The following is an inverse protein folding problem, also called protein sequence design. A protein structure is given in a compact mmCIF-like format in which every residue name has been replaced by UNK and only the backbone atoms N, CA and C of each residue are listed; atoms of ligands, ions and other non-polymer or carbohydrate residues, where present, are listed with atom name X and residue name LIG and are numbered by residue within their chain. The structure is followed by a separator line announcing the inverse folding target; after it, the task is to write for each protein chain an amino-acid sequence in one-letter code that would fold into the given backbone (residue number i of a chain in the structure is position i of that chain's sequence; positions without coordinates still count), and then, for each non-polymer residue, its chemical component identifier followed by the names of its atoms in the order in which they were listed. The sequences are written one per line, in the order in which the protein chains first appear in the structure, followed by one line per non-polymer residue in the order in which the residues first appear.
data_IF_454426730209
#
_entry.id   IF_454426730209
#
_cell.length_a   1.000
_cell.length_b   1.000
_cell.length_c   1.000
_cell.angle_alpha   90.00
_cell.angle_beta   90.00
_cell.angle_gamma   90.00
#
_symmetry.space_group_name_H-M   'P 1'
#
loop_
_entity.id
_entity.type
_entity.pdbx_description
1 polymer ?
#
# COMPACT_ATOMS: atom_id res chain seq x y z
N UNK A 1 -22.52 14.25 -4.33
CA UNK A 1 -22.24 13.48 -6.14
C UNK A 1 -23.20 12.12 -5.05
N UNK A 2 -23.56 10.91 -6.45
CA UNK A 2 -24.68 10.20 -6.38
C UNK A 2 -23.80 9.19 -5.72
N UNK A 3 -23.33 8.29 -5.16
CA UNK A 3 -22.95 6.84 -4.70
C UNK A 3 -23.39 6.11 -5.58
N UNK A 4 -23.04 5.41 -6.51
CA UNK A 4 -23.49 4.63 -7.27
C UNK A 4 -22.89 3.05 -6.06
N UNK A 5 -24.48 2.59 -6.06
CA UNK A 5 -23.86 1.19 -5.55
C UNK A 5 -24.03 0.02 -6.54
N UNK A 6 -22.34 0.11 -6.73
CA UNK A 6 -22.24 -1.05 -8.04
C UNK A 6 -21.64 -2.32 -6.71
N UNK A 7 -23.08 -3.28 -7.32
CA UNK A 7 -22.78 -4.68 -6.76
C UNK A 7 -21.54 -5.21 -7.70
N UNK A 8 -20.47 -5.85 -7.29
CA UNK A 8 -19.55 -6.73 -7.97
C UNK A 8 -19.56 -8.03 -7.66
N UNK A 9 -19.53 -8.86 -8.48
CA UNK A 9 -19.84 -10.38 -8.47
C UNK A 9 -18.85 -10.97 -8.80
N UNK A 10 -17.60 -11.75 -7.06
CA UNK A 10 -16.27 -11.72 -7.44
C UNK A 10 -16.45 -13.50 -7.73
N UNK A 11 -15.74 -14.45 -8.10
CA UNK A 11 -15.81 -15.77 -8.40
C UNK A 11 -15.03 -16.62 -7.26
N UNK A 12 -15.09 -16.64 -6.28
CA UNK A 12 -13.90 -17.30 -5.18
C UNK A 12 -14.84 -17.77 -4.06
N UNK A 13 -14.60 -18.64 -4.00
CA UNK A 13 -14.58 -19.36 -2.56
C UNK A 13 -14.87 -18.24 -1.21
N UNK A 14 -14.52 -17.58 -1.46
CA UNK A 14 -14.40 -16.68 0.15
C UNK A 14 -15.16 -15.40 -0.51
N UNK A 15 -16.35 -15.77 -1.40
CA UNK A 15 -17.30 -14.33 -1.59
C UNK A 15 -18.24 -14.52 -0.59
N UNK A 16 -18.33 -15.31 0.17
CA UNK A 16 -19.58 -16.07 1.30
C UNK A 16 -19.20 -15.20 2.34
N UNK A 17 -17.85 -15.61 2.46
CA UNK A 17 -17.23 -15.07 3.99
C UNK A 17 -17.36 -13.60 4.44
N UNK A 18 -17.07 -13.27 2.87
CA UNK A 18 -17.05 -11.10 3.17
C UNK A 18 -18.63 -10.65 3.25
N UNK A 19 -20.03 -11.30 3.09
CA UNK A 19 -21.24 -10.92 3.38
C UNK A 19 -21.55 -10.58 4.99
N UNK A 20 -20.85 -11.29 6.24
CA UNK A 20 -20.90 -10.80 6.93
C UNK A 20 -19.72 -10.35 8.13
N UNK A 21 -19.73 -9.15 9.09
CA UNK A 21 -18.88 -8.35 9.31
C UNK A 21 -18.08 -9.43 10.22
N UNK A 22 -18.33 -9.73 10.88
CA UNK A 22 -17.32 -11.11 11.72
C UNK A 22 -16.55 -11.84 10.82
N UNK A 23 -17.46 -12.72 9.95
CA UNK A 23 -16.18 -13.47 9.17
C UNK A 23 -15.42 -12.59 8.41
N UNK A 24 -15.58 -11.66 7.17
CA UNK A 24 -14.71 -11.07 6.49
C UNK A 24 -13.63 -10.41 7.69
N UNK A 25 -13.28 -9.96 8.71
CA UNK A 25 -13.21 -9.61 9.67
C UNK A 25 -11.50 -11.25 9.88
N UNK A 26 -12.52 -11.70 10.38
CA UNK A 26 -11.74 -12.80 11.45
C UNK A 26 -11.09 -13.77 10.02
N UNK A 27 -11.62 -14.15 8.70
CA UNK A 27 -10.96 -14.90 8.08
C UNK A 27 -9.99 -13.79 6.79
N UNK A 28 -10.09 -12.26 6.52
CA UNK A 28 -10.03 -11.59 6.27
C UNK A 28 -10.31 -11.52 4.58
N UNK A 29 -11.36 -11.99 4.66
CA UNK A 29 -12.54 -12.29 3.11
C UNK A 29 -12.44 -10.66 2.49
N UNK A 30 -11.84 -10.10 2.69
CA UNK A 30 -12.02 -8.61 1.76
C UNK A 30 -11.06 -8.42 0.15
N UNK A 31 -11.77 -7.16 -0.14
CA UNK A 31 -11.22 -6.24 -1.64
C UNK A 31 -10.09 -6.10 -0.71
N UNK A 32 -8.78 -5.90 -0.85
CA UNK A 32 -8.12 -4.79 -0.69
C UNK A 32 -7.73 -3.90 -0.98
N UNK A 33 -7.60 -3.64 -2.55
CA UNK A 33 -7.18 -3.16 -3.15
C UNK A 33 -7.96 -2.97 -4.64
N UNK A 34 -8.25 -2.06 -4.99
CA UNK A 34 -9.09 -2.07 -6.97
C UNK A 34 -8.72 -1.37 -7.43
N UNK A 35 -7.55 -1.46 -8.95
CA UNK A 35 -7.38 -0.55 -10.12
C UNK A 35 -8.21 -0.37 -11.16
N UNK A 36 -7.97 0.53 -11.60
CA UNK A 36 -8.61 0.77 -13.16
C UNK A 36 -7.63 0.88 -14.23
N UNK A 37 -7.50 0.34 -14.78
CA UNK A 37 -6.52 0.51 -15.94
C UNK A 37 -7.23 1.56 -17.07
N UNK A 38 -6.62 1.21 -17.89
CA UNK A 38 -6.52 3.06 -19.00
C UNK A 38 -7.74 2.86 -19.87
N UNK A 39 -8.15 1.43 -20.30
CA UNK A 39 -9.18 0.18 -20.86
C UNK A 39 -10.62 0.27 -19.97
N UNK A 40 -10.43 0.51 -18.89
CA UNK A 40 -11.32 0.33 -17.86
C UNK A 40 -11.63 -0.62 -17.57
N UNK A 41 -10.95 -1.56 -17.82
CA UNK A 41 -10.39 -3.01 -17.42
C UNK A 41 -9.65 -3.02 -15.85
N UNK A 42 -10.43 -3.49 -15.23
CA UNK A 42 -10.43 -3.31 -13.53
C UNK A 42 -9.91 -4.67 -13.00
N UNK A 43 -8.81 -4.07 -12.17
CA UNK A 43 -8.02 -5.44 -11.03
C UNK A 43 -7.90 -5.28 -9.96
N UNK A 44 -8.36 -6.50 -8.72
CA UNK A 44 -8.85 -6.40 -7.39
C UNK A 44 -7.66 -7.18 -7.01
N UNK A 45 -7.25 -7.18 -5.66
CA UNK A 45 -6.41 -8.34 -5.10
C UNK A 45 -7.48 -7.87 -3.69
N UNK A 46 -7.73 -9.96 -3.61
CA UNK A 46 -8.28 -10.26 -2.96
C UNK A 46 -7.67 -11.58 -2.09
N UNK A 47 -7.90 -12.37 -0.79
CA UNK A 47 -7.66 -13.29 -0.62
C UNK A 47 -7.03 -14.23 -1.63
N UNK A 48 -5.78 -15.15 -1.36
CA UNK A 48 -5.15 -15.85 -2.34
C UNK A 48 -5.36 -15.66 -3.89
N UNK A 49 -6.01 -14.37 -4.49
CA UNK A 49 -5.51 -13.83 -6.03
C UNK A 49 -5.34 -12.87 -6.07
N UNK A 50 -5.18 -12.48 -7.47
CA UNK A 50 -5.38 -11.14 -8.22
C UNK A 50 -6.92 -11.77 -9.18
N UNK A 51 -7.59 -10.92 -8.75
CA UNK A 51 -8.88 -10.89 -10.15
C UNK A 51 -8.89 -9.79 -10.92
N UNK A 52 -9.75 -10.23 -12.12
CA UNK A 52 -9.98 -9.10 -13.31
C UNK A 52 -11.14 -9.29 -13.91
N UNK A 53 -12.00 -8.15 -14.05
CA UNK A 53 -12.88 -8.09 -14.81
C UNK A 53 -12.33 -6.76 -16.53
N UNK A 54 -12.99 -7.38 -17.05
CA UNK A 54 -13.25 -6.38 -18.50
C UNK A 54 -14.34 -5.14 -18.23
N UNK A 55 -13.97 -4.11 -19.00
CA UNK A 55 -14.78 -2.90 -18.83
C UNK A 55 -16.91 -3.37 -19.66
N UNK A 56 -16.94 -4.46 -19.79
CA UNK A 56 -18.17 -5.25 -20.26
C UNK A 56 -18.52 -6.36 -19.25
N UNK A 57 -17.79 -6.46 -18.72
CA UNK A 57 -18.09 -7.48 -17.61
C UNK A 57 -19.13 -7.14 -16.42
N UNK A 58 -19.44 -8.10 -15.84
CA UNK A 58 -20.12 -7.75 -14.39
C UNK A 58 -19.62 -8.56 -13.10
N UNK A 59 -18.42 -9.39 -14.08
CA UNK A 59 -18.00 -10.76 -13.00
C UNK A 59 -16.75 -10.36 -13.29
N UNK A 60 -15.92 -10.36 -11.88
CA UNK A 60 -14.11 -10.70 -11.71
C UNK A 60 -13.84 -12.01 -12.08
N UNK A 61 -13.29 -12.41 -12.34
CA UNK A 61 -12.61 -14.07 -12.64
C UNK A 61 -11.09 -13.48 -12.31
N UNK A 62 -10.90 -14.69 -11.32
CA UNK A 62 -9.43 -14.90 -10.87
C UNK A 62 -8.36 -15.44 -11.76
N UNK A 63 -7.11 -14.21 -12.26
CA UNK A 63 -6.31 -14.42 -13.06
C UNK A 63 -4.91 -14.78 -12.71
N UNK A 64 -4.68 -14.46 -11.46
CA UNK A 64 -3.50 -15.17 -10.76
C UNK A 64 -4.01 -15.38 -8.94
N UNK A 65 -3.28 -16.87 -9.37
CA UNK A 65 -3.70 -17.27 -8.02
C UNK A 65 -2.02 -17.18 -7.03
N UNK A 66 -1.97 -16.73 -6.02
CA UNK A 66 -0.40 -15.81 -5.14
C UNK A 66 -0.09 -17.28 -4.58
N UNK A 67 0.57 -17.42 -4.57
CA UNK A 67 1.63 -18.86 -4.46
C UNK A 67 1.75 -18.88 -3.25
N UNK A 68 2.90 -18.01 -2.41
CA UNK A 68 2.95 -17.58 -1.01
C UNK A 68 2.08 -16.43 -0.22
N UNK A 69 1.71 -16.67 0.89
CA UNK A 69 1.46 -15.65 1.67
C UNK A 69 -0.15 -15.51 1.04
N UNK A 70 -0.86 -14.27 1.32
CA UNK A 70 -2.20 -14.09 1.22
C UNK A 70 -2.75 -12.99 0.10
N UNK A 71 -1.71 -12.16 -0.16
CA UNK A 71 -1.79 -10.99 -1.08
C UNK A 71 -0.57 -10.19 -1.09
N UNK A 72 -0.62 -9.03 -1.68
CA UNK A 72 0.62 -8.37 -2.04
C UNK A 72 0.04 -7.35 -1.18
N UNK A 73 1.27 -6.30 -0.78
CA UNK A 73 0.20 -4.95 -0.03
C UNK A 73 0.19 -4.28 -1.40
N UNK A 74 0.73 -3.99 -2.12
CA UNK A 74 -0.21 -3.47 -3.66
C UNK A 74 0.20 -3.87 -4.77
N UNK A 75 -0.21 -3.36 -5.66
CA UNK A 75 -0.09 -3.44 -7.26
C UNK A 75 0.75 -2.16 -7.62
N UNK A 76 1.78 -2.33 -8.42
CA UNK A 76 2.20 -1.10 -8.75
C UNK A 76 1.65 -1.07 -10.59
N UNK A 77 1.17 0.24 -10.91
CA UNK A 77 0.56 -0.31 -12.13
C UNK A 77 1.69 1.20 -12.86
N UNK A 78 2.11 0.75 -13.83
CA UNK A 78 2.54 2.13 -15.11
C UNK A 78 1.44 2.90 -15.77
N UNK A 79 2.57 3.83 -16.93
CA UNK A 79 1.64 4.48 -17.49
C UNK A 79 1.00 3.47 -18.73
N UNK A 80 1.60 2.37 -19.15
CA UNK A 80 1.04 1.33 -20.19
C UNK A 80 0.36 0.30 -19.99
N UNK A 81 -0.25 0.20 -18.60
CA UNK A 81 -0.80 -0.62 -17.84
C UNK A 81 -0.12 -1.87 -17.76
N UNK A 82 1.45 -1.79 -17.39
CA UNK A 82 2.14 -2.78 -17.08
C UNK A 82 1.75 -3.29 -15.83
N UNK A 83 1.46 -4.47 -15.29
CA UNK A 83 1.13 -4.45 -13.68
C UNK A 83 2.55 -5.27 -12.61
N UNK A 84 2.99 -5.04 -11.84
CA UNK A 84 3.56 -5.51 -10.92
C UNK A 84 3.78 -5.63 -9.35
N UNK A 85 3.83 -6.76 -8.72
CA UNK A 85 3.92 -6.80 -7.49
C UNK A 85 4.88 -7.61 -6.42
N UNK A 86 5.46 -7.32 -5.44
CA UNK A 86 6.30 -8.41 -4.78
C UNK A 86 5.86 -9.59 -3.81
N UNK A 87 5.94 -10.64 -3.67
CA UNK A 87 5.68 -11.59 -2.78
C UNK A 87 5.77 -10.79 -1.68
N UNK A 88 4.40 -11.32 -0.47
CA UNK A 88 4.32 -10.72 0.93
C UNK A 88 3.91 -11.58 1.88
N UNK A 89 4.85 -12.71 2.69
CA UNK A 89 4.31 -13.50 3.38
C UNK A 89 5.22 -13.16 4.61
N UNK A 90 4.96 -14.30 5.66
CA UNK A 90 5.88 -14.77 6.65
C UNK A 90 7.37 -15.47 6.34
N UNK A 91 8.37 -15.17 6.15
CA UNK A 91 9.44 -15.92 5.89
C UNK A 91 10.73 -15.86 6.48
N UNK A 92 10.75 -16.34 7.77
CA UNK A 92 11.80 -16.97 8.28
C UNK A 92 13.01 -17.34 8.42
N UNK A 93 12.58 -18.50 6.85
CA UNK A 93 13.45 -19.50 6.75
C UNK A 93 14.91 -18.69 5.46
N UNK A 94 13.69 -17.32 5.19
CA UNK A 94 14.91 -16.09 4.10
C UNK A 94 14.65 -16.76 2.67
N UNK A 95 14.12 -17.66 2.30
CA UNK A 95 13.58 -18.13 1.09
C UNK A 95 13.35 -17.16 0.08
N UNK A 96 14.11 -17.76 -1.03
CA UNK A 96 13.73 -16.51 -2.65
C UNK A 96 12.31 -15.59 -2.33
N UNK A 97 12.51 -14.56 -2.55
CA UNK A 97 11.47 -13.85 -2.59
C UNK A 97 11.64 -13.25 -4.51
N UNK A 98 10.12 -13.45 -4.80
CA UNK A 98 9.95 -13.33 -6.30
C UNK A 98 8.99 -12.14 -6.08
N UNK A 99 9.53 -11.01 -7.20
CA UNK A 99 8.93 -9.54 -7.98
C UNK A 99 7.96 -10.25 -9.17
N UNK A 100 6.64 -10.58 -9.17
CA UNK A 100 5.62 -10.81 -10.77
C UNK A 100 5.65 -9.70 -11.70
N UNK A 101 5.27 -10.00 -12.61
CA UNK A 101 4.77 -8.41 -13.70
C UNK A 101 3.81 -9.39 -14.63
N UNK A 102 3.20 -8.33 -15.57
CA UNK A 102 2.26 -8.90 -16.23
C UNK A 102 1.99 -7.92 -17.31
N UNK A 103 2.50 -7.82 -18.66
CA UNK A 103 2.67 -6.84 -19.67
C UNK A 103 0.94 -7.05 -20.77
N UNK A 104 0.45 -7.37 -20.37
CA UNK A 104 -0.83 -8.09 -20.94
C UNK A 104 -2.25 -7.61 -20.08
N UNK A 105 -2.30 -6.63 -19.17
CA UNK A 105 -3.24 -6.11 -17.95
C UNK A 105 -3.63 -7.39 -17.54
N UNK A 106 -2.97 -8.14 -16.80
CA UNK A 106 -3.07 -8.96 -15.43
C UNK A 106 -3.88 -10.31 -16.31
N UNK A 107 -3.40 -10.67 -17.86
CA UNK A 107 -3.93 -12.06 -18.46
C UNK A 107 -2.96 -13.30 -18.25
N UNK A 108 -1.70 -12.63 -18.37
CA UNK A 108 -0.78 -13.48 -18.02
C UNK A 108 0.33 -13.32 -17.37
N UNK A 109 1.25 -13.47 -16.09
CA UNK A 109 1.81 -13.48 -15.33
C UNK A 109 3.51 -14.16 -15.20
N UNK A 110 4.20 -13.60 -15.01
CA UNK A 110 5.94 -14.07 -15.11
C UNK A 110 6.64 -13.54 -13.62
N UNK A 111 7.83 -13.82 -13.60
CA UNK A 111 8.91 -13.50 -12.42
C UNK A 111 9.14 -12.69 -13.38
N UNK A 112 9.33 -11.38 -12.71
CA UNK A 112 10.47 -9.93 -13.58
C UNK A 112 12.03 -10.30 -12.50
N UNK A 113 11.68 -10.56 -11.01
CA UNK A 113 13.10 -10.50 -10.37
C UNK A 113 13.05 -11.26 -9.31
N UNK A 114 13.97 -11.83 -8.71
CA UNK A 114 14.08 -12.75 -7.40
C UNK A 114 15.01 -12.07 -6.63
N UNK A 115 14.85 -11.41 -5.37
CA UNK A 115 15.54 -11.65 -4.44
C UNK A 115 16.16 -12.82 -3.57
N UNK A 116 17.11 -13.29 -3.49
CA UNK A 116 18.25 -14.20 -3.48
C UNK A 116 17.46 -14.87 -2.01
N UNK A 117 18.24 -16.09 -1.75
CA UNK A 117 18.04 -16.72 -0.07
C UNK A 117 19.09 -15.94 0.71
N UNK A 118 18.31 -15.58 1.77
CA UNK A 118 19.27 -14.69 3.05
C UNK A 118 18.66 -12.62 2.68
N UNK A 119 18.31 -12.60 1.48
CA UNK A 119 18.27 -11.16 1.36
C UNK A 119 17.47 -10.45 1.77
N UNK A 120 15.82 -10.76 1.74
CA UNK A 120 15.02 -10.41 2.42
C UNK A 120 13.82 -11.12 3.14
N UNK A 121 13.30 -10.23 4.00
CA UNK A 121 12.20 -11.13 4.28
C UNK A 121 10.71 -11.44 3.08
N UNK A 122 10.67 -10.08 2.71
CA UNK A 122 9.03 -10.07 1.61
C UNK A 122 8.76 -8.47 1.20
N UNK A 123 8.56 -8.39 0.15
CA UNK A 123 8.75 -6.49 -0.30
C UNK A 123 7.28 -6.29 0.20
N UNK A 124 7.49 -4.77 0.49
CA UNK A 124 6.85 -3.81 1.34
C UNK A 124 5.56 -3.35 0.00
N UNK A 125 6.60 -3.15 -0.95
CA UNK A 125 5.57 -2.76 -1.92
C UNK A 125 6.56 -2.11 -3.07
N UNK A 126 5.94 -1.66 -4.60
CA UNK A 126 5.94 -1.55 -5.91
C UNK A 126 5.48 -0.10 -6.24
N UNK A 127 6.30 1.26 -6.64
CA UNK A 127 5.44 2.07 -6.73
C UNK A 127 6.20 2.56 -8.04
N UNK A 128 5.57 3.46 -8.41
CA UNK A 128 5.41 3.84 -10.30
C UNK A 128 5.65 4.97 -9.94
N UNK A 129 7.21 5.21 -10.31
CA UNK A 129 7.59 6.82 -10.58
C UNK A 129 7.20 8.00 -11.94
N UNK A 130 6.31 8.37 -11.53
CA UNK A 130 5.88 9.54 -13.54
C UNK A 130 6.77 9.93 -13.60
N UNK A 131 8.05 10.77 -13.16
CA UNK A 131 8.02 12.17 -13.35
C UNK A 131 9.84 11.26 -13.56
N UNK A 132 10.05 10.43 -13.06
CA UNK A 132 11.08 9.45 -13.69
C UNK A 132 11.27 8.17 -14.31
N UNK A 133 9.91 7.86 -14.67
CA UNK A 133 9.06 6.82 -15.37
C UNK A 133 10.03 5.17 -14.81
N UNK A 134 10.66 5.31 -13.41
CA UNK A 134 11.24 4.04 -12.26
C UNK A 134 10.17 3.53 -12.00
N UNK A 135 10.44 2.04 -11.18
CA UNK A 135 9.21 1.60 -10.34
C UNK A 135 10.57 1.51 -9.14
N UNK A 136 10.13 2.20 -8.22
CA UNK A 136 10.70 2.12 -6.85
C UNK A 136 10.14 0.54 -6.01
N UNK A 137 11.05 -0.53 -5.50
CA UNK A 137 10.45 -1.10 -4.59
C UNK A 137 11.52 -0.71 -3.25
N UNK A 138 10.34 -1.79 -2.04
CA UNK A 138 10.93 -0.73 -1.05
C UNK A 138 10.53 -2.25 -0.27
N UNK A 139 11.75 -2.79 0.89
CA UNK A 139 11.14 -4.11 1.14
C UNK A 139 11.45 -3.93 2.98
N UNK A 140 11.49 -4.73 4.02
CA UNK A 140 11.64 -4.14 5.70
C UNK A 140 12.02 -5.64 6.34
N UNK A 141 11.29 -5.25 7.39
CA UNK A 141 11.14 -5.79 8.56
C UNK A 141 12.66 -5.48 9.55
N UNK A 142 13.47 -6.55 9.20
CA UNK A 142 14.90 -6.29 10.26
C UNK A 142 15.26 -5.08 9.29
N UNK A 143 16.61 -4.76 10.16
CA UNK A 143 17.66 -3.94 9.49
C UNK A 143 18.06 -4.07 8.01
N UNK A 144 18.94 -5.63 8.45
CA UNK A 144 19.56 -5.99 7.12
C UNK A 144 18.69 -6.21 5.60
N UNK A 145 17.18 -6.04 6.14
CA UNK A 145 16.13 -6.26 5.12
C UNK A 145 15.74 -4.57 4.49
N UNK A 146 15.84 -3.60 5.15
CA UNK A 146 14.96 -2.54 4.70
C UNK A 146 15.87 -2.08 3.68
N UNK A 147 15.08 -1.91 2.91
CA UNK A 147 15.87 -1.34 1.19
C UNK A 147 15.01 -0.23 0.67
N UNK A 148 15.41 0.70 0.22
CA UNK A 148 14.58 1.70 -0.63
C UNK A 148 15.86 1.19 -2.55
N UNK A 149 14.88 0.79 -3.45
CA UNK A 149 15.62 0.81 -4.56
C UNK A 149 15.10 0.87 -6.05
N UNK A 150 15.60 1.12 -7.24
CA UNK A 150 14.24 1.06 -7.93
C UNK A 150 14.77 0.06 -9.13
N UNK A 151 14.25 0.84 -9.97
CA UNK A 151 14.69 -0.44 -11.51
C UNK A 151 14.40 0.90 -12.39
N UNK A 152 14.53 0.51 -13.78
CA UNK A 152 14.54 1.89 -14.97
C UNK A 152 14.25 0.96 -16.56
N UNK A 153 14.67 -0.70 -15.89
CA UNK A 153 14.60 -1.51 -17.15
C UNK A 153 13.84 -3.16 -16.86
N UNK A 154 12.05 -2.67 -16.61
CA UNK A 154 11.36 -3.23 -15.85
C UNK A 154 12.30 -5.08 -15.22
N UNK A 155 12.99 -4.76 -13.80
CA UNK A 155 13.76 -5.63 -12.98
C UNK A 155 14.47 -6.23 -13.80
N UNK A 156 15.51 -6.17 -14.85
CA UNK A 156 16.08 -6.88 -15.31
C UNK A 156 17.97 -6.30 -14.51
N UNK A 157 17.92 -4.89 -13.82
CA UNK A 157 18.62 -4.79 -12.78
C UNK A 157 17.87 -3.71 -11.80
N UNK A 158 18.29 -4.25 -10.48
CA UNK A 158 17.68 -3.48 -9.45
C UNK A 158 18.96 -2.79 -8.63
N UNK A 159 18.63 -1.25 -8.81
CA UNK A 159 19.75 -0.24 -7.92
C UNK A 159 19.03 -0.32 -6.65
N UNK A 160 19.96 -0.07 -5.91
CA UNK A 160 19.70 0.16 -4.33
C UNK A 160 19.97 1.23 -4.18
N UNK A 161 19.01 1.97 -3.89
CA UNK A 161 19.48 3.59 -2.91
C UNK A 161 19.96 3.62 -1.33
N UNK A 162 19.04 2.85 -1.26
CA UNK A 162 19.11 2.69 0.88
C UNK A 162 19.38 1.34 1.28
N UNK A 163 19.70 0.63 2.01
CA UNK A 163 19.70 -0.39 2.70
C UNK A 163 20.60 -0.34 3.77
N UNK A 164 19.77 -1.26 4.75
CA UNK A 164 20.21 -0.92 6.33
C UNK A 164 19.69 -0.28 7.39
N UNK A 165 18.86 -0.36 8.37
CA UNK A 165 18.66 0.65 9.24
C UNK A 165 17.05 1.05 9.44
N UNK A 166 16.46 0.94 10.57
CA UNK A 166 15.01 1.11 10.54
C UNK A 166 14.41 2.28 9.83
N UNK A 167 15.74 3.55 9.81
CA UNK A 167 14.95 4.30 8.85
C UNK A 167 14.76 4.43 7.49
N UNK A 168 14.76 3.22 7.08
CA UNK A 168 14.64 3.08 5.57
C UNK A 168 13.39 1.99 5.69
N UNK A 169 13.09 1.84 6.97
CA UNK A 169 11.80 0.48 6.72
C UNK A 169 10.55 1.58 6.12
N UNK A 170 9.89 1.26 5.29
CA UNK A 170 8.93 1.89 4.68
C UNK A 170 7.79 0.54 3.94
N UNK A 171 6.38 1.26 3.91
CA UNK A 171 5.43 0.76 3.17
C UNK A 171 4.95 1.37 2.07
N UNK A 172 5.39 3.00 1.85
CA UNK A 172 4.43 3.57 1.04
C UNK A 172 5.47 4.94 0.49
N UNK A 173 5.57 4.83 -0.87
CA UNK A 173 6.17 6.37 -1.11
C UNK A 173 5.62 7.56 -1.56
N UNK A 174 5.71 8.73 -1.96
CA UNK A 174 4.81 9.81 -2.35
C UNK A 174 5.70 10.30 -3.38
N UNK A 175 5.58 10.41 -4.40
CA UNK A 175 6.86 11.20 -5.41
C UNK A 175 6.16 12.74 -5.70
N UNK A 176 7.20 13.51 -5.51
CA UNK A 176 7.47 14.72 -6.25
C UNK A 176 8.76 15.31 -7.24
N UNK A 177 8.56 16.13 -7.97
CA UNK A 177 9.67 16.47 -9.07
C UNK A 177 10.99 16.34 -8.38
N UNK A 178 11.25 16.63 -7.64
CA UNK A 178 12.78 17.15 -7.17
C UNK A 178 13.26 15.68 -5.75
N UNK A 179 11.89 15.68 -5.05
CA UNK A 179 12.15 14.58 -3.90
C UNK A 179 11.25 13.16 -3.80
N UNK A 180 11.44 12.89 -3.07
CA UNK A 180 10.71 11.33 -2.34
C UNK A 180 10.38 11.23 -1.16
N UNK A 181 8.68 11.39 -0.81
CA UNK A 181 8.72 11.53 0.56
C UNK A 181 8.14 9.77 1.06
N UNK A 182 8.23 9.76 2.11
CA UNK A 182 8.22 8.32 2.80
C UNK A 182 7.95 8.19 4.31
N UNK A 183 7.38 7.13 4.85
CA UNK A 183 6.72 7.12 5.92
C UNK A 183 7.18 6.06 7.00
N UNK A 184 8.16 5.86 7.91
CA UNK A 184 8.84 5.00 8.39
C UNK A 184 7.43 3.85 9.06
N UNK A 185 7.70 2.90 8.92
CA UNK A 185 7.09 1.63 9.79
C UNK A 185 8.35 0.91 10.91
N UNK A 186 8.51 1.47 11.83
CA UNK A 186 9.48 0.85 12.69
C UNK A 186 8.40 0.30 13.85
N UNK A 187 8.83 -1.02 14.23
CA UNK A 187 8.62 -1.19 15.78
C UNK A 187 9.62 -0.57 16.77
N UNK A 188 10.73 -0.20 16.46
CA UNK A 188 12.02 0.22 17.38
C UNK A 188 12.87 1.40 17.31
N UNK A 189 12.55 2.19 16.55
CA UNK A 189 13.00 3.37 16.49
C UNK A 189 11.48 4.38 16.25
N UNK A 190 11.61 5.74 16.82
CA UNK A 190 10.24 7.04 16.12
C UNK A 190 10.31 6.82 15.09
N UNK A 191 8.46 6.85 14.59
CA UNK A 191 8.26 6.64 13.27
C UNK A 191 8.01 8.23 12.95
N UNK A 192 8.34 8.61 11.61
CA UNK A 192 8.69 9.87 10.61
C UNK A 192 7.92 10.09 9.84
N UNK A 193 7.65 11.12 9.35
CA UNK A 193 7.80 11.31 7.62
C UNK A 193 9.09 11.77 7.64
N UNK A 194 9.75 11.51 6.43
CA UNK A 194 11.14 11.47 5.58
C UNK A 194 10.76 12.41 3.54
N UNK A 195 11.77 12.69 3.87
CA UNK A 195 11.93 13.15 2.32
C UNK A 195 13.74 12.47 2.26
N UNK A 196 13.62 12.14 0.84
CA UNK A 196 14.88 12.44 0.38
C UNK A 196 15.18 13.11 -1.04
N UNK A 197 16.18 13.96 -1.01
CA UNK A 197 16.49 14.41 -2.35
C UNK A 197 16.42 13.62 -3.47
N UNK A 198 16.27 13.77 -4.44
CA UNK A 198 16.74 12.90 -5.96
C UNK A 198 17.73 12.74 -6.43
N UNK A 199 18.73 13.91 -6.55
CA UNK A 199 20.34 14.15 -6.69
C UNK A 199 21.19 13.87 -5.85
N UNK A 200 20.81 14.23 -5.03
CA UNK A 200 21.76 14.26 -3.77
C UNK A 200 22.04 12.85 -2.97
N UNK A 201 20.62 12.26 -2.76
CA UNK A 201 20.54 11.65 -1.69
C UNK A 201 20.26 12.23 -0.46
N UNK A 202 20.33 12.88 -0.20
CA UNK A 202 20.49 13.50 1.03
C UNK A 202 19.08 13.60 1.49
N UNK A 203 18.78 12.92 3.18
CA UNK A 203 18.06 12.57 3.73
C UNK A 203 17.42 13.30 4.73
N UNK A 204 16.03 14.02 4.76
CA UNK A 204 15.14 15.04 5.76
C UNK A 204 14.49 14.20 6.65
N UNK A 205 14.51 14.20 8.14
CA UNK A 205 13.30 13.95 8.73
C UNK A 205 12.47 15.57 8.80
N UNK A 206 11.37 14.92 8.24
CA UNK A 206 10.08 16.22 8.53
C UNK A 206 9.37 16.32 9.33
N UNK A 207 8.46 15.24 9.93
CA UNK A 207 7.62 15.32 11.29
C UNK A 207 8.03 14.01 11.80
N UNK A 208 7.74 13.86 12.95
CA UNK A 208 7.62 12.77 13.95
C UNK A 208 6.13 12.54 14.32
N UNK A 209 6.16 10.92 14.04
CA UNK A 209 4.36 10.56 13.90
C UNK A 209 3.98 9.41 15.21
N UNK A 210 2.66 9.33 15.21
CA UNK A 210 2.77 8.29 16.04
C UNK A 210 2.16 7.22 15.61
N UNK A 211 3.34 5.95 15.69
CA UNK A 211 2.66 4.89 15.71
C UNK A 211 3.21 4.54 14.28
N UNK A 212 2.85 3.10 13.14
CA UNK A 212 3.65 2.54 11.99
C UNK A 212 3.12 3.74 10.97
N UNK A 213 4.13 3.66 10.35
CA UNK A 213 3.47 4.58 8.36
C UNK A 213 3.34 3.60 7.89
N UNK A 214 2.23 3.17 7.73
CA UNK A 214 1.73 1.61 6.62
C UNK A 214 1.35 2.62 4.70
N UNK A 215 0.10 3.48 5.25
CA UNK A 215 -0.82 3.64 4.36
C UNK A 215 -0.43 5.55 3.54
N UNK A 216 -0.11 5.39 2.68
CA UNK A 216 -0.22 6.68 2.04
C UNK A 216 -0.86 7.01 0.92
N UNK A 217 -1.30 7.89 -0.04
CA UNK A 217 -2.20 8.58 -1.21
C UNK A 217 -1.55 9.49 -1.42
N UNK A 218 -2.15 10.13 -2.89
CA UNK A 218 -1.59 11.11 -3.63
C UNK A 218 -2.82 11.56 -4.45
N UNK A 219 -2.95 12.75 -4.20
CA UNK A 219 -3.94 13.43 -5.11
C UNK A 219 -3.27 14.48 -5.90
N UNK A 220 -3.71 15.34 -7.38
CA UNK A 220 -3.16 16.39 -7.53
C UNK A 220 -2.61 17.38 -6.51
N UNK A 221 -3.72 17.96 -5.97
CA UNK A 221 -3.81 19.01 -4.49
C UNK A 221 -3.04 18.47 -3.58
N UNK A 222 -3.08 16.89 -3.04
CA UNK A 222 -3.09 16.79 -1.41
C UNK A 222 -2.15 15.49 -1.65
N UNK A 223 -1.27 15.46 -0.66
CA UNK A 223 -0.58 14.41 -0.24
C UNK A 223 -0.83 13.63 0.99
N UNK A 224 -0.95 12.41 1.44
CA UNK A 224 -1.91 11.85 3.02
C UNK A 224 -1.50 11.04 3.29
N UNK A 225 -0.94 10.61 4.56
CA UNK A 225 -0.34 9.23 4.93
C UNK A 225 -1.05 9.16 6.00
N UNK A 226 -1.17 8.05 6.88
CA UNK A 226 -1.94 7.68 8.08
C UNK A 226 -0.58 6.60 8.38
N UNK A 227 -1.32 6.30 9.90
CA UNK A 227 -0.49 5.51 10.71
C UNK A 227 -1.47 4.17 11.25
N UNK A 228 -0.52 2.61 11.70
CA UNK A 228 -1.77 1.86 11.80
C UNK A 228 -1.09 1.84 13.17
N UNK A 229 -2.08 1.20 14.12
CA UNK A 229 -2.14 1.14 15.45
C UNK A 229 -1.34 -0.62 15.66
N UNK A 230 -0.09 -0.28 15.57
CA UNK A 230 0.71 -2.02 15.98
C UNK A 230 1.34 -1.63 17.55
N UNK A 231 0.87 -1.80 18.43
CA UNK A 231 1.63 -1.80 19.79
C UNK A 231 3.10 -2.04 19.77
N UNK A 232 4.05 -1.62 20.10
CA UNK A 232 4.99 -2.03 20.07
C UNK A 232 6.14 -1.08 21.32
N UNK A 233 7.71 -1.27 21.63
CA UNK A 233 8.18 -0.35 22.57
C UNK A 233 8.16 0.92 22.01
N UNK A 234 8.02 1.28 20.71
CA UNK A 234 7.87 3.08 20.36
C UNK A 234 6.17 3.47 19.68
N UNK A 235 5.61 2.56 19.96
CA UNK A 235 4.28 2.50 19.18
C UNK A 235 3.29 2.72 20.43
N UNK A 236 3.20 3.55 21.10
CA UNK A 236 2.30 2.99 22.67
C UNK A 236 0.85 3.79 22.42
N UNK A 237 0.54 4.76 21.30
CA UNK A 237 -0.65 5.30 20.81
C UNK A 237 -1.97 4.29 20.83
N UNK A 238 -2.88 4.57 20.57
CA UNK A 238 -4.37 3.39 20.85
C UNK A 238 -5.04 4.11 19.43
N UNK A 239 -4.40 5.26 18.60
CA UNK A 239 -5.06 5.60 18.00
C UNK A 239 -4.65 5.21 16.20
N UNK A 240 -4.83 5.28 14.96
CA UNK A 240 -4.49 5.63 14.17
C UNK A 240 -4.94 7.25 13.83
N UNK A 241 -3.60 7.59 13.11
CA UNK A 241 -3.43 8.93 12.78
C UNK A 241 -3.57 9.18 11.41
N UNK A 242 -4.20 10.97 11.03
CA UNK A 242 -4.02 10.72 9.24
C UNK A 242 -3.97 11.95 9.33
N UNK A 243 -2.25 12.36 8.59
CA UNK A 243 -2.04 13.80 8.25
C UNK A 243 -1.97 13.88 6.37
N UNK A 244 -2.20 15.42 6.21
CA UNK A 244 -2.22 15.54 5.05
C UNK A 244 -0.85 16.66 4.76
N UNK A 245 -0.69 16.83 3.59
CA UNK A 245 0.63 17.79 3.04
C UNK A 245 -0.03 18.44 1.30
N UNK A 246 0.05 20.04 1.05
CA UNK A 246 -0.13 20.15 -0.11
C UNK A 246 1.18 20.15 -0.77
N UNK A 247 2.06 20.26 -0.36
CA UNK A 247 3.67 20.47 -0.77
C UNK A 247 4.48 19.63 -0.64
N UNK A 248 4.34 18.35 0.28
CA UNK A 248 4.76 17.30 0.57
C UNK A 248 5.93 17.57 1.50
N UNK A 249 6.13 18.67 2.26
CA UNK A 249 7.09 19.38 3.28
C UNK A 249 5.96 19.45 4.81
N UNK A 250 5.36 20.09 4.69
CA UNK A 250 4.62 20.70 6.00
C UNK A 250 3.18 19.80 6.18
N UNK A 251 3.39 18.63 7.41
CA UNK A 251 2.47 18.38 7.16
C UNK A 251 1.29 18.35 8.50
N UNK A 252 0.05 17.92 8.58
CA UNK A 252 -0.68 18.59 9.29
C UNK A 252 -1.73 17.21 9.48
N UNK A 253 -1.75 17.07 11.24
CA UNK A 253 -2.94 16.13 11.35
C UNK A 253 -4.11 16.66 11.17
N UNK A 254 -5.13 15.46 10.37
CA UNK A 254 -6.16 16.43 10.53
C UNK A 254 -7.78 15.22 10.75
N UNK A 255 -7.11 14.15 11.26
CA UNK A 255 -8.07 13.14 11.94
C UNK A 255 -7.22 11.59 12.63
N UNK A 256 -8.08 11.69 13.55
CA UNK A 256 -7.49 10.50 14.32
C UNK A 256 -8.85 9.68 14.90
N UNK A 257 -8.51 8.01 15.07
CA UNK A 257 -9.41 7.25 15.14
C UNK A 257 -8.89 6.20 16.25
N UNK A 258 -9.71 5.70 17.49
CA UNK A 258 -9.08 5.05 18.31
C UNK A 258 -9.43 3.57 17.62
N UNK A 259 -8.67 2.70 18.39
CA UNK A 259 -8.80 1.33 17.73
C UNK A 259 -10.59 0.80 18.17
N UNK A 260 -10.82 -0.02 17.87
CA UNK A 260 -11.89 -0.91 18.49
C UNK A 260 -11.62 -1.71 18.99
N UNK A 261 -12.68 -2.32 19.76
CA UNK A 261 -12.39 -3.98 21.07
C UNK A 261 -11.45 -4.70 20.95
N UNK A 262 -11.62 -5.15 19.57
CA UNK A 262 -11.66 -6.58 18.99
C UNK A 262 -9.74 -6.74 18.95
N UNK A 263 -9.49 -8.22 19.48
CA UNK A 263 -7.96 -8.07 19.63
C UNK A 263 -7.36 -8.50 18.58
N UNK A 264 -5.87 -7.59 17.66
CA UNK A 264 -5.43 -7.76 17.00
C UNK A 264 -4.99 -8.82 16.33
N UNK A 265 -4.94 -10.15 16.93
CA UNK A 265 -4.11 -11.59 16.41
C UNK A 265 -5.11 -11.79 15.94
N UNK A 266 -6.68 -11.98 16.13
CA UNK A 266 -7.81 -12.06 15.50
C UNK A 266 -8.71 -11.71 14.62
N UNK A 267 -8.30 -10.04 14.60
CA UNK A 267 -9.42 -8.95 14.35
C UNK A 267 -8.42 -8.06 13.47
N UNK A 268 -7.34 -7.99 13.41
CA UNK A 268 -6.46 -6.94 12.40
C UNK A 268 -6.00 -5.89 13.38
N UNK A 269 -4.77 -5.16 13.19
CA UNK A 269 -5.01 -3.63 13.40
C UNK A 269 -5.48 -2.40 12.78
N UNK A 270 -5.65 -1.62 14.07
CA UNK A 270 -6.46 -0.36 13.21
C UNK A 270 -5.51 0.55 12.40
N UNK A 271 -6.76 0.90 11.41
CA UNK A 271 -5.47 1.43 10.22
C UNK A 271 -6.49 2.48 9.34
N UNK A 272 -6.43 3.31 9.14
CA UNK A 272 -6.91 4.67 7.96
C UNK A 272 -6.42 4.14 6.16
N UNK A 273 -7.05 4.10 5.50
CA UNK A 273 -6.56 3.38 4.18
C UNK A 273 -7.49 4.16 3.00
N UNK A 274 -6.51 4.21 2.00
CA UNK A 274 -6.71 5.38 0.95
C UNK A 274 -7.17 4.30 -0.66
N UNK A 275 -8.33 4.67 -1.09
CA UNK A 275 -8.99 4.26 -2.14
C UNK A 275 -7.52 4.97 -3.53
N UNK A 276 -7.56 3.73 -4.14
CA UNK A 276 -6.62 5.02 -5.72
C UNK A 276 -7.25 5.01 -6.73
N UNK A 277 -7.29 6.25 -6.94
CA UNK A 277 -8.13 7.27 -7.72
C UNK A 277 -7.46 8.34 -8.13
N UNK A 278 -7.39 8.54 -9.36
CA UNK A 278 -7.16 9.90 -10.27
C UNK A 278 -8.28 10.78 -9.83
N UNK A 279 -7.51 12.02 -9.42
CA UNK A 279 -8.48 13.12 -9.12
C UNK A 279 -8.23 14.58 -10.01
N UNK A 280 -9.33 15.53 -10.11
CA UNK A 280 -9.34 16.84 -10.47
C UNK A 280 -8.68 17.78 -10.09
N UNK A 281 -7.88 18.48 -10.29
CA UNK A 281 -7.22 19.20 -9.77
C UNK A 281 -8.25 20.52 -8.79
N UNK A 282 -9.35 20.14 -8.77
CA UNK A 282 -10.81 21.23 -8.34
C UNK A 282 -10.81 20.45 -6.90
N UNK A 283 -9.99 19.14 -6.47
CA UNK A 283 -10.74 18.51 -5.88
C UNK A 283 -10.55 19.01 -3.83
N UNK A 284 -11.45 19.47 -2.85
CA UNK A 284 -11.38 20.14 -2.11
C UNK A 284 -11.59 18.82 -1.06
N UNK A 285 -11.23 17.65 -1.05
CA UNK A 285 -12.20 16.96 -0.17
C UNK A 285 -10.74 15.55 -0.15
N UNK A 286 -11.00 14.99 0.68
CA UNK A 286 -9.91 13.61 0.73
C UNK A 286 -11.31 12.41 0.89
N UNK A 287 -10.78 11.09 0.49
CA UNK A 287 -11.78 9.77 0.69
C UNK A 287 -10.73 8.55 1.43
N UNK A 288 -10.89 7.91 2.41
CA UNK A 288 -10.95 6.95 3.47
C UNK A 288 -11.41 6.11 3.67
N UNK A 289 -10.81 4.87 4.36
CA UNK A 289 -11.44 4.02 5.14
C UNK A 289 -11.26 3.60 6.24
N UNK A 290 -11.81 3.27 7.02
CA UNK A 290 -10.85 2.39 8.56
C UNK A 290 -11.45 1.01 8.09
N UNK A 291 -10.44 0.24 9.28
CA UNK A 291 -10.30 -0.98 9.44
C UNK A 291 -10.11 -0.79 10.78
N UNK A 292 -10.52 -1.41 11.51
CA UNK A 292 -10.71 -1.93 12.66
C UNK A 292 -10.61 -0.85 13.71
N UNK A 293 -10.93 0.24 13.38
CA UNK A 293 -11.22 1.70 13.81
C UNK A 293 -12.84 1.85 14.25
N UNK A 294 -12.76 2.52 15.41
CA UNK A 294 -13.80 2.80 16.18
C UNK A 294 -14.91 3.79 15.69
N UNK A 295 -16.14 3.94 15.02
CA UNK A 295 -16.98 5.01 14.41
C UNK A 295 -16.65 4.59 12.45
N UNK A 296 -15.25 4.25 12.21
CA UNK A 296 -15.12 4.13 10.97
C UNK A 296 -15.14 2.84 10.32
N UNK A 297 -14.92 2.03 11.37
CA UNK A 297 -14.53 0.57 10.52
C UNK A 297 -15.52 -0.13 9.74
N UNK A 298 -15.25 -0.18 8.58
CA UNK A 298 -16.14 -0.76 7.03
C UNK A 298 -16.54 0.44 6.28
N UNK A 299 -16.19 1.78 6.87
CA UNK A 299 -16.87 2.62 6.25
C UNK A 299 -16.13 3.67 5.48
N UNK A 300 -16.67 3.57 4.45
CA UNK A 300 -15.98 5.22 3.42
C UNK A 300 -16.31 6.50 4.14
N UNK A 301 -15.29 7.42 4.41
CA UNK A 301 -15.40 8.54 4.53
C UNK A 301 -14.95 9.75 3.55
N UNK A 302 -15.84 10.67 3.82
CA UNK A 302 -15.53 11.84 2.79
C UNK A 302 -15.19 12.80 3.60
N UNK A 303 -14.06 13.68 3.43
CA UNK A 303 -13.89 14.19 4.44
C UNK A 303 -13.40 15.86 3.60
N UNK A 304 -14.27 17.12 3.80
CA UNK A 304 -13.86 18.00 3.20
C UNK A 304 -12.37 18.89 3.73
N UNK A 305 -11.49 19.48 3.06
CA UNK A 305 -10.18 19.88 3.60
C UNK A 305 -10.71 21.56 3.01
N UNK A 306 -10.13 21.96 4.38
CA UNK A 306 -10.95 23.54 4.41
C UNK A 306 -9.31 24.73 4.47
#
# INVERSE_FOLDING_TARGET
GKLLKQSTVIDSKYSFLSSFFLTRRFFRAEITNLYELSDGTQILIAKKGIFRKEINSNTFSKCFHIPRGSRPMNLCIDEKDNIYFGEYFSNFEKKPVNIYFSFDKGLTWNVAYTFQEGEINHVHGIFYDKYTNRKWVITGDRDNECLIGYTDNDFQRLNIVFRGGQEYRTCSLLFFEDFIVFVTDSQYIQNEIKKFDRETLEMTSLQSIEGSGIYAGQSNRFSFVSTTIEPSTVNLDPYSHLYISENGLDWKEIAKYKKDMWHKSAFQFGSIQFPRYETTDEQSFIVYSGRALKKIDGKTVIQNIK
#
